data_IF_451233191618
#
_entry.id   IF_451233191618
#
_cell.length_a   1.000
_cell.length_b   1.000
_cell.length_c   1.000
_cell.angle_alpha   90.00
_cell.angle_beta   90.00
_cell.angle_gamma   90.00
#
_symmetry.space_group_name_H-M   'P 1'
#
loop_
_entity.id
_entity.type
_entity.pdbx_description
1 polymer ?
#
# COMPACT_ATOMS: atom_id res chain seq x y z
N UNK A 1 -19.61 -39.32 -58.61
CA UNK A 1 -18.48 -38.11 -57.79
C UNK A 1 -19.19 -36.91 -56.95
N UNK A 2 -19.44 -36.95 -55.84
CA UNK A 2 -19.96 -36.00 -55.56
C UNK A 2 -19.12 -34.88 -55.31
N UNK A 3 -18.73 -33.77 -55.63
CA UNK A 3 -17.48 -32.81 -55.04
C UNK A 3 -18.45 -31.84 -53.67
N UNK A 4 -17.67 -32.36 -52.60
CA UNK A 4 -18.46 -31.54 -51.69
C UNK A 4 -17.16 -30.05 -52.09
N UNK A 5 -17.68 -28.54 -51.46
CA UNK A 5 -17.55 -27.75 -51.51
C UNK A 5 -17.15 -27.25 -49.73
N UNK A 6 -15.86 -27.05 -49.48
CA UNK A 6 -15.97 -26.68 -47.60
C UNK A 6 -15.56 -25.68 -47.87
N UNK A 7 -16.44 -24.91 -46.54
CA UNK A 7 -16.23 -23.23 -46.99
C UNK A 7 -15.32 -23.35 -45.30
N UNK A 8 -14.22 -22.67 -45.67
CA UNK A 8 -13.70 -22.34 -44.37
C UNK A 8 -13.97 -20.87 -43.83
N UNK A 9 -14.86 -21.43 -42.73
CA UNK A 9 -15.12 -20.37 -41.58
C UNK A 9 -14.10 -19.61 -40.94
N UNK A 10 -13.63 -18.38 -40.99
CA UNK A 10 -12.48 -17.21 -40.46
C UNK A 10 -13.08 -17.30 -39.19
N UNK A 11 -13.29 -18.12 -38.05
CA UNK A 11 -13.15 -17.66 -36.88
C UNK A 11 -12.34 -16.09 -36.50
N UNK A 12 -12.55 -15.17 -36.58
CA UNK A 12 -11.94 -13.87 -36.35
C UNK A 12 -12.02 -13.77 -34.47
N UNK A 13 -11.45 -14.49 -33.97
CA UNK A 13 -11.12 -14.33 -32.64
C UNK A 13 -10.80 -12.97 -32.13
N UNK A 14 -11.17 -12.11 -31.67
CA UNK A 14 -10.48 -10.88 -30.76
C UNK A 14 -9.35 -11.27 -30.04
N UNK A 15 -8.13 -11.14 -30.63
CA UNK A 15 -6.57 -10.83 -29.68
C UNK A 15 -7.04 -9.61 -28.83
N UNK A 16 -7.61 -10.14 -27.52
CA UNK A 16 -7.50 -9.19 -25.99
C UNK A 16 -5.91 -9.00 -26.21
N UNK A 17 -6.00 -7.68 -26.09
CA UNK A 17 -4.20 -7.57 -26.04
C UNK A 17 -3.66 -7.79 -24.35
N UNK A 18 -2.24 -8.26 -24.70
CA UNK A 18 -1.93 -8.37 -23.40
C UNK A 18 -1.78 -7.59 -22.21
N UNK A 19 -2.57 -8.01 -20.64
CA UNK A 19 -2.53 -7.04 -19.92
C UNK A 19 -1.19 -6.42 -19.95
N UNK A 20 -1.13 -4.74 -19.24
CA UNK A 20 -0.42 -4.26 -19.24
C UNK A 20 -0.38 -3.30 -17.42
N UNK A 21 0.44 -2.59 -16.60
CA UNK A 21 0.53 -2.18 -15.69
C UNK A 21 -0.16 -0.55 -16.05
N UNK A 22 -1.59 -0.05 -15.58
CA UNK A 22 -1.77 1.06 -15.50
C UNK A 22 -1.20 1.86 -14.63
N UNK A 23 -0.85 2.76 -15.65
CA UNK A 23 0.53 4.09 -14.99
C UNK A 23 -0.51 5.21 -13.92
N UNK A 24 0.09 5.81 -13.29
CA UNK A 24 -0.90 6.53 -11.84
C UNK A 24 -1.08 7.93 -12.44
N UNK A 25 -1.82 7.78 -12.97
CA UNK A 25 -2.55 8.87 -14.05
C UNK A 25 -3.09 10.16 -12.79
N UNK A 26 -3.69 9.52 -12.26
CA UNK A 26 -4.38 10.24 -10.61
C UNK A 26 -2.82 10.82 -9.91
N UNK A 27 -2.07 10.72 -9.91
CA UNK A 27 -0.74 11.30 -9.32
C UNK A 27 -0.22 12.45 -9.81
N UNK A 28 -0.08 11.90 -11.30
CA UNK A 28 0.03 12.94 -12.56
C UNK A 28 -0.39 13.94 -12.25
N UNK A 29 -1.73 14.12 -12.67
CA UNK A 29 -2.78 15.22 -12.22
C UNK A 29 -2.53 15.90 -11.20
N UNK A 30 -2.81 15.19 -9.90
CA UNK A 30 -2.47 15.69 -8.57
C UNK A 30 -1.23 16.43 -8.31
N UNK A 31 -0.06 16.51 -9.24
CA UNK A 31 1.16 16.93 -8.95
C UNK A 31 1.04 18.12 -10.15
N UNK A 32 0.55 17.97 -11.43
CA UNK A 32 0.14 19.10 -12.22
C UNK A 32 -0.67 20.08 -11.56
N UNK A 33 -1.79 20.15 -11.06
CA UNK A 33 -2.23 21.19 -10.08
C UNK A 33 -1.77 21.52 -8.83
N UNK A 34 -0.75 20.60 -8.24
CA UNK A 34 -0.21 21.22 -6.87
C UNK A 34 1.20 22.16 -7.05
N UNK A 35 2.38 22.16 -8.35
CA UNK A 35 3.37 22.30 -8.82
C UNK A 35 2.99 23.32 -9.61
N UNK A 36 1.81 23.40 -10.52
CA UNK A 36 1.35 24.45 -11.70
C UNK A 36 1.95 24.66 -12.73
N UNK A 37 2.23 22.81 -13.03
CA UNK A 37 3.45 22.25 -14.17
C UNK A 37 2.78 21.30 -15.17
N UNK A 38 2.97 21.25 -16.34
CA UNK A 38 2.36 19.71 -16.80
C UNK A 38 3.16 18.58 -16.45
N UNK A 39 2.72 17.62 -16.64
CA UNK A 39 3.18 16.21 -16.36
C UNK A 39 3.23 15.22 -17.12
N UNK A 40 2.73 15.33 -18.31
CA UNK A 40 2.20 14.58 -19.27
C UNK A 40 3.96 13.93 -19.90
N UNK A 41 5.11 14.82 -20.41
CA UNK A 41 6.05 14.49 -20.24
C UNK A 41 6.54 13.74 -19.48
N UNK A 42 7.03 14.33 -18.29
CA UNK A 42 7.65 13.15 -17.45
C UNK A 42 6.37 11.77 -16.75
N UNK A 43 5.45 11.99 -16.89
CA UNK A 43 4.68 11.06 -17.18
C UNK A 43 4.65 10.00 -18.23
N UNK A 44 5.20 10.38 -19.49
CA UNK A 44 5.15 9.25 -20.56
C UNK A 44 6.64 8.87 -20.41
N UNK A 45 7.54 9.38 -19.54
CA UNK A 45 9.11 8.93 -19.83
C UNK A 45 9.16 7.98 -18.51
N UNK A 46 8.52 8.36 -17.60
CA UNK A 46 8.40 7.89 -15.94
C UNK A 46 7.93 6.41 -16.44
N UNK A 47 6.57 6.26 -17.18
CA UNK A 47 6.33 4.98 -17.57
C UNK A 47 6.63 3.71 -18.32
N UNK A 48 8.19 4.49 -19.47
CA UNK A 48 8.72 4.30 -20.13
C UNK A 48 9.79 3.48 -19.66
N UNK A 49 10.22 4.07 -18.17
CA UNK A 49 11.52 3.53 -17.57
C UNK A 49 10.86 2.35 -16.70
N UNK A 50 9.49 2.87 -15.45
CA UNK A 50 9.06 1.62 -15.05
C UNK A 50 8.74 0.89 -15.62
N UNK A 51 8.04 0.63 -17.20
CA UNK A 51 7.59 -0.95 -17.91
C UNK A 51 9.04 -1.69 -18.16
N UNK A 52 10.09 -0.44 -18.43
CA UNK A 52 11.11 -1.19 -18.82
C UNK A 52 12.23 -1.91 -17.58
N UNK A 53 12.08 -1.23 -15.95
CA UNK A 53 12.65 -1.62 -15.45
C UNK A 53 11.99 -2.71 -14.69
N UNK A 54 10.65 -2.74 -14.64
CA UNK A 54 9.72 -3.46 -13.91
C UNK A 54 8.88 -4.78 -14.66
N UNK A 55 9.21 -4.64 -16.04
CA UNK A 55 8.56 -5.50 -16.75
C UNK A 55 6.97 -5.45 -16.92
N UNK A 56 6.16 -6.32 -17.21
CA UNK A 56 4.63 -6.58 -17.26
C UNK A 56 4.20 -7.34 -16.53
N UNK A 57 2.70 -7.30 -16.25
CA UNK A 57 1.88 -8.73 -15.68
C UNK A 57 2.16 -9.70 -16.16
N UNK A 58 2.50 -10.22 -16.84
CA UNK A 58 3.03 -12.07 -17.08
C UNK A 58 4.22 -11.75 -17.67
N UNK A 59 5.56 -10.94 -16.97
CA UNK A 59 6.61 -10.95 -17.35
C UNK A 59 7.33 -10.23 -16.60
N UNK A 60 7.33 -9.90 -15.26
CA UNK A 60 7.71 -9.32 -14.02
C UNK A 60 8.92 -9.49 -13.96
N UNK A 61 9.75 -8.26 -13.54
CA UNK A 61 11.61 -8.03 -13.36
C UNK A 61 11.70 -7.34 -12.73
N UNK A 62 12.56 -7.67 -11.55
CA UNK A 62 13.12 -7.11 -10.43
C UNK A 62 14.32 -6.31 -11.08
N UNK A 63 14.90 -4.83 -11.03
CA UNK A 63 15.99 -4.29 -11.26
C UNK A 63 17.09 -4.50 -10.64
N UNK A 64 17.70 -5.76 -10.28
CA UNK A 64 18.63 -5.88 -9.59
C UNK A 64 20.10 -5.08 -9.93
N UNK A 65 20.80 -4.73 -11.38
CA UNK A 65 21.20 -3.92 -11.39
C UNK A 65 21.88 -2.64 -10.81
N UNK A 66 20.34 -2.20 -10.44
CA UNK A 66 20.18 -0.54 -10.32
C UNK A 66 20.33 -0.97 -8.50
N UNK A 67 20.41 -2.25 -7.52
CA UNK A 67 20.69 -2.43 -6.26
C UNK A 67 21.72 -2.67 -5.94
N UNK A 68 22.33 -2.08 -4.97
CA UNK A 68 23.69 -1.94 -4.49
C UNK A 68 23.75 -2.81 -3.75
N UNK A 69 22.89 -3.22 -2.40
CA UNK A 69 23.07 -4.64 -1.82
C UNK A 69 22.87 -6.04 -1.87
N UNK A 70 23.03 -6.87 -1.48
CA UNK A 70 21.93 -8.19 -1.64
C UNK A 70 20.91 -8.41 -1.38
N UNK A 71 20.65 -7.60 0.06
CA UNK A 71 19.33 -7.56 0.66
C UNK A 71 18.52 -6.45 -0.10
N UNK A 72 18.72 -5.55 -1.07
CA UNK A 72 18.07 -5.13 -1.66
C UNK A 72 17.17 -5.93 -3.44
N UNK A 73 18.46 -6.82 -4.26
CA UNK A 73 18.61 -7.64 -4.87
C UNK A 73 17.31 -8.86 -4.47
N UNK A 74 17.63 -8.92 -3.40
CA UNK A 74 16.98 -10.87 -2.53
C UNK A 74 15.77 -10.19 -1.91
N UNK A 75 15.12 -8.68 -2.04
CA UNK A 75 14.19 -8.53 -1.30
C UNK A 75 12.94 -9.14 -1.93
N UNK A 76 12.61 -10.02 -3.01
CA UNK A 76 11.68 -10.31 -4.08
C UNK A 76 12.40 -11.33 -4.81
N UNK A 77 11.61 -12.77 -4.99
CA UNK A 77 12.60 -13.83 -5.24
C UNK A 77 11.66 -13.73 -7.00
N UNK A 78 12.74 -13.97 -7.72
CA UNK A 78 12.26 -14.13 -9.08
C UNK A 78 11.11 -15.25 -9.64
N UNK A 79 11.34 -16.43 -8.96
CA UNK A 79 10.75 -17.48 -9.27
C UNK A 79 9.34 -17.18 -8.45
N UNK A 80 9.69 -16.87 -7.34
CA UNK A 80 8.28 -16.28 -6.75
C UNK A 80 7.30 -15.21 -7.38
N UNK A 81 8.00 -14.41 -8.23
CA UNK A 81 7.55 -13.64 -8.87
C UNK A 81 6.75 -14.54 -10.37
N UNK A 82 7.41 -15.19 -10.84
CA UNK A 82 7.09 -15.88 -11.82
C UNK A 82 5.88 -16.62 -11.32
N UNK A 83 5.38 -17.34 -10.39
CA UNK A 83 4.86 -18.15 -9.89
C UNK A 83 3.06 -17.44 -9.53
N UNK A 84 3.41 -15.76 -8.90
CA UNK A 84 2.26 -15.31 -8.86
C UNK A 84 1.25 -14.30 -10.17
N UNK A 85 2.65 -14.26 -10.85
CA UNK A 85 2.52 -12.92 -12.60
C UNK A 85 1.83 -14.00 -13.36
N UNK A 86 1.39 -13.16 -14.14
CA UNK A 86 0.76 -14.35 -15.64
C UNK A 86 -0.54 -14.44 -15.34
N UNK A 87 -0.92 -15.21 -16.50
CA UNK A 87 -2.58 -15.83 -16.67
C UNK A 87 -2.49 -16.65 -15.17
N UNK A 88 -3.62 -17.47 -15.00
CA UNK A 88 -4.10 -18.23 -14.04
C UNK A 88 -4.21 -19.81 -15.16
N UNK A 89 -3.06 -20.39 -14.31
CA UNK A 89 -2.95 -21.75 -15.08
C UNK A 89 -2.57 -22.89 -13.64
N UNK A 90 -3.57 -24.22 -13.80
CA UNK A 90 -2.81 -25.37 -13.08
C UNK A 90 -2.87 -26.50 -13.36
N UNK A 91 -1.48 -26.91 -13.17
CA UNK A 91 -0.69 -28.33 -14.29
C UNK A 91 -1.45 -29.68 -13.24
N UNK A 92 -0.98 -30.30 -13.85
CA UNK A 92 -1.40 -31.94 -13.17
C UNK A 92 -0.73 -32.66 -11.92
N UNK A 93 0.32 -31.65 -12.00
CA UNK A 93 1.07 -31.61 -10.46
C UNK A 93 1.08 -30.68 -8.86
N UNK A 94 -0.67 -30.07 -9.62
CA UNK A 94 -0.99 -28.99 -9.07
C UNK A 94 0.06 -27.67 -8.33
N UNK A 95 0.58 -27.17 -9.40
CA UNK A 95 1.44 -26.04 -9.63
C UNK A 95 0.20 -25.19 -10.02
N UNK A 96 0.61 -24.03 -9.08
CA UNK A 96 -0.81 -23.04 -9.74
C UNK A 96 0.16 -21.61 -10.01
N UNK A 97 -0.59 -21.23 -11.02
CA UNK A 97 0.70 -20.04 -11.47
C UNK A 97 -0.55 -18.64 -11.56
N UNK A 98 -0.33 -17.34 -11.94
CA UNK A 98 -0.68 -16.57 -12.03
C UNK A 98 -2.17 -16.44 -10.55
N UNK A 99 -1.20 -16.25 -9.06
CA UNK A 99 -2.05 -16.13 -8.30
C UNK A 99 -2.80 -15.27 -7.73
N UNK A 100 -2.24 -13.79 -8.22
CA UNK A 100 -2.12 -12.70 -7.59
C UNK A 100 -3.62 -12.41 -9.17
N UNK A 101 -3.45 -12.49 -9.93
CA UNK A 101 -4.92 -12.70 -10.63
C UNK A 101 -5.99 -13.63 -10.37
N UNK A 102 -5.71 -14.33 -10.32
CA UNK A 102 -6.43 -15.73 -9.25
C UNK A 102 -7.51 -15.14 -8.17
N UNK A 103 -6.81 -14.27 -7.40
CA UNK A 103 -7.03 -13.89 -5.97
C UNK A 103 -7.34 -12.89 -6.16
N UNK A 104 -6.32 -11.82 -6.23
CA UNK A 104 -5.97 -10.21 -5.82
C UNK A 104 -7.42 -9.46 -6.50
N UNK A 105 -6.79 -9.72 -8.07
CA UNK A 105 -6.79 -8.27 -9.16
C UNK A 105 -8.13 -8.26 -9.04
N UNK A 106 -9.53 -9.13 -8.78
CA UNK A 106 -10.61 -8.61 -8.95
C UNK A 106 -11.11 -7.29 -8.01
N UNK A 107 -10.05 -6.65 -6.98
CA UNK A 107 -10.49 -5.92 -5.94
C UNK A 107 -9.15 -4.87 -5.94
N UNK A 108 -7.75 -5.66 -5.77
CA UNK A 108 -6.84 -4.79 -6.38
C UNK A 108 -6.32 -4.51 -7.76
N UNK A 109 -6.98 -4.82 -8.21
CA UNK A 109 -6.50 -3.97 -9.85
C UNK A 109 -4.66 -4.86 -10.50
N UNK A 110 -4.75 -4.91 -11.43
CA UNK A 110 -3.38 -4.90 -11.89
C UNK A 110 -2.13 -5.12 -11.90
N UNK A 111 -2.44 -4.07 -11.44
CA UNK A 111 -1.28 -2.58 -11.25
C UNK A 111 -1.10 -2.74 -9.70
N UNK A 112 -2.04 -2.95 -8.87
CA UNK A 112 -2.25 -3.38 -7.21
C UNK A 112 -2.66 -1.33 -6.98
N UNK A 113 -3.49 -0.69 -7.68
CA UNK A 113 -3.96 0.69 -8.07
C UNK A 113 -5.29 0.20 -6.99
N UNK A 114 -6.00 -0.67 -6.51
CA UNK A 114 -6.84 -1.05 -5.27
C UNK A 114 -8.20 -0.62 -5.99
N UNK A 115 -8.27 -0.35 -7.50
CA UNK A 115 -9.86 -0.10 -8.45
C UNK A 115 -9.49 -1.10 -9.05
N UNK A 116 -9.49 -2.94 -8.77
CA UNK A 116 -9.89 -3.08 -9.39
C UNK A 116 -11.61 -3.58 -10.11
N UNK A 117 -12.14 -4.74 -10.34
CA UNK A 117 -13.71 -4.39 -11.21
C UNK A 117 -14.90 -4.01 -9.98
N UNK A 118 -14.19 -5.01 -8.25
CA UNK A 118 -15.22 -4.96 -7.76
C UNK A 118 -15.04 -3.93 -6.94
N UNK A 119 -13.64 -3.32 -6.58
CA UNK A 119 -13.86 -2.12 -5.92
C UNK A 119 -14.15 -0.80 -5.23
N UNK A 120 -15.54 -0.57 -6.39
CA UNK A 120 -15.87 0.52 -6.20
C UNK A 120 -17.43 -0.12 -5.54
N UNK A 121 -17.67 -1.30 -4.90
CA UNK A 121 -18.82 -1.63 -4.10
C UNK A 121 -18.14 -2.17 -2.82
N UNK A 122 -16.85 -1.81 -2.45
CA UNK A 122 -15.89 -2.26 -1.35
C UNK A 122 -16.09 -1.44 -0.22
N UNK A 123 -16.38 -1.38 0.91
CA UNK A 123 -16.01 -0.93 2.06
C UNK A 123 -15.43 -1.80 3.26
N UNK A 124 -14.39 -0.86 3.45
CA UNK A 124 -13.44 -0.12 2.96
C UNK A 124 -12.93 -0.45 1.40
N UNK A 125 -12.54 0.93 0.74
CA UNK A 125 -11.85 0.70 -0.36
C UNK A 125 -10.78 -0.74 -0.48
N UNK A 126 -10.16 -1.57 -1.42
CA UNK A 126 -9.17 -2.26 -1.33
C UNK A 126 -7.93 -1.54 -1.20
N UNK A 127 -6.45 -1.34 -0.67
CA UNK A 127 -5.70 -1.03 -0.62
C UNK A 127 -4.97 -0.69 -1.98
N UNK A 128 -4.86 0.92 -2.63
CA UNK A 128 -3.86 0.99 -3.26
C UNK A 128 -2.43 0.68 -3.02
N UNK A 129 -1.90 -0.17 -3.56
CA UNK A 129 0.06 -0.88 -2.92
C UNK A 129 0.94 0.41 -3.62
N UNK A 130 0.87 1.53 -4.90
CA UNK A 130 1.96 1.99 -5.48
C UNK A 130 2.32 3.22 -4.55
N UNK A 131 1.32 3.47 -3.73
CA UNK A 131 1.44 4.42 -2.86
C UNK A 131 2.02 3.72 -1.53
N UNK A 132 2.91 2.85 -1.69
CA UNK A 132 3.92 2.24 -0.13
C UNK A 132 3.16 2.21 0.95
N UNK A 133 1.53 2.64 1.41
CA UNK A 133 1.13 3.24 2.43
C UNK A 133 0.52 1.96 3.32
N UNK A 134 0.81 1.45 4.17
CA UNK A 134 -0.19 -0.14 4.72
C UNK A 134 -0.72 0.22 6.43
N UNK A 135 -1.97 0.27 5.88
CA UNK A 135 -3.10 0.55 7.79
C UNK A 135 -1.98 -0.56 8.42
N UNK A 136 -1.79 -1.87 8.50
CA UNK A 136 -2.04 -3.02 9.43
C UNK A 136 -0.65 -3.48 9.49
N UNK A 137 0.46 -2.98 10.27
CA UNK A 137 1.79 -3.40 10.10
C UNK A 137 2.23 -3.19 11.25
N UNK A 138 3.44 -3.79 12.11
CA UNK A 138 4.05 -3.91 13.07
C UNK A 138 4.82 -2.84 13.34
N UNK A 139 4.93 -2.05 12.10
CA UNK A 139 6.72 -1.13 12.22
C UNK A 139 6.04 0.67 12.35
N UNK A 140 6.81 1.23 12.97
CA UNK A 140 6.27 2.80 13.20
C UNK A 140 5.46 3.32 11.52
N UNK A 141 4.69 4.64 12.01
CA UNK A 141 3.09 5.14 11.47
C UNK A 141 4.10 5.18 9.77
N UNK A 142 5.28 5.74 9.05
CA UNK A 142 5.68 6.36 8.03
C UNK A 142 6.72 4.52 7.04
N UNK A 143 6.80 3.59 8.46
CA UNK A 143 7.65 2.47 8.05
C UNK A 143 7.32 1.96 7.01
N UNK A 144 8.07 1.04 6.23
CA UNK A 144 7.50 -0.16 5.61
C UNK A 144 6.58 -1.36 6.23
N UNK A 145 5.38 -1.84 6.01
CA UNK A 145 5.35 -3.50 6.72
C UNK A 145 6.78 -4.45 6.72
N UNK A 146 6.71 -5.20 8.17
CA UNK A 146 7.39 -6.44 7.08
C UNK A 146 7.14 -7.35 6.59
N UNK A 147 7.80 -8.15 5.84
CA UNK A 147 7.23 -9.28 5.53
C UNK A 147 6.18 -10.05 6.32
N UNK A 148 6.43 -10.31 7.48
CA UNK A 148 5.55 -11.14 8.48
C UNK A 148 4.66 -10.07 8.69
N UNK A 149 4.04 -8.60 8.57
CA UNK A 149 3.19 -8.51 8.16
C UNK A 149 2.11 -8.73 7.36
N UNK A 150 2.57 -9.04 5.91
CA UNK A 150 2.12 -9.30 4.58
C UNK A 150 1.32 -10.33 5.25
N UNK A 151 2.73 -11.26 5.41
CA UNK A 151 1.27 -12.54 5.65
C UNK A 151 0.91 -13.30 6.32
N UNK A 152 1.05 -12.67 7.86
CA UNK A 152 -0.40 -12.29 8.61
C UNK A 152 -1.16 -11.67 8.26
N UNK A 153 -2.10 -11.08 7.16
CA UNK A 153 -2.59 -10.46 6.67
C UNK A 153 -3.59 -11.72 5.77
N UNK A 154 -2.63 -12.26 5.15
CA UNK A 154 -2.86 -13.33 3.85
C UNK A 154 -3.65 -14.27 4.76
N UNK A 155 -2.84 -14.88 5.66
CA UNK A 155 -3.09 -16.07 6.53
C UNK A 155 -4.58 -15.27 7.57
N UNK A 156 -4.71 -14.17 7.93
CA UNK A 156 -6.05 -14.03 9.32
C UNK A 156 -7.41 -13.09 8.16
N UNK A 157 -7.00 -12.98 6.91
CA UNK A 157 -7.80 -11.98 6.45
C UNK A 157 -8.11 -10.54 7.04
N UNK A 158 -8.59 -9.60 6.51
CA UNK A 158 -9.07 -7.91 7.07
C UNK A 158 -10.09 -8.63 7.56
N UNK A 159 -10.80 -8.71 9.00
CA UNK A 159 -12.33 -8.73 10.02
C UNK A 159 -12.91 -7.56 9.28
N UNK A 160 -13.93 -7.55 8.75
CA UNK A 160 -15.27 -6.62 9.01
C UNK A 160 -14.70 -5.83 7.70
N UNK A 161 -14.15 -6.61 6.35
CA UNK A 161 -13.66 -6.56 5.49
C UNK A 161 -14.21 -7.27 4.31
N UNK A 162 -14.18 -7.61 2.82
CA UNK A 162 -14.04 -8.13 1.90
C UNK A 162 -12.62 -8.56 1.88
N UNK A 163 -11.68 -8.19 2.41
CA UNK A 163 -10.37 -9.13 2.53
C UNK A 163 -10.59 -10.16 2.95
N UNK A 164 -10.46 -11.67 2.03
CA UNK A 164 -10.45 -13.14 2.92
C UNK A 164 -9.40 -13.42 4.08
N UNK A 165 -9.63 -14.85 3.93
CA UNK A 165 -8.35 -15.14 4.93
C UNK A 165 -7.84 -16.16 3.22
N UNK A 166 -6.53 -16.05 3.10
CA UNK A 166 -5.98 -17.48 2.33
C UNK A 166 -4.90 -18.17 2.62
N UNK A 167 -5.64 -18.42 4.03
CA UNK A 167 -5.04 -19.64 5.07
C UNK A 167 -4.95 -21.06 4.16
N UNK A 168 -6.10 -21.58 3.25
CA UNK A 168 -5.86 -22.18 2.64
C UNK A 168 -4.62 -22.57 1.66
N UNK A 169 -4.66 -21.31 1.08
CA UNK A 169 -3.29 -22.16 0.34
C UNK A 169 -1.95 -22.22 1.31
N UNK A 170 -0.97 -22.79 0.05
CA UNK A 170 0.04 -23.00 0.76
C UNK A 170 0.99 -22.52 1.65
N UNK A 171 1.91 -22.36 2.19
CA UNK A 171 3.14 -21.22 2.42
C UNK A 171 3.48 -20.56 1.22
N UNK A 172 4.48 -21.55 0.50
CA UNK A 172 5.07 -21.49 -0.64
C UNK A 172 3.97 -20.49 -1.52
N UNK A 173 2.81 -20.63 -1.57
CA UNK A 173 1.69 -19.56 -2.65
C UNK A 173 1.91 -18.52 -2.20
N UNK A 174 1.06 -18.24 -0.83
CA UNK A 174 1.23 -16.95 0.10
C UNK A 174 2.93 -16.33 0.04
N UNK A 175 3.80 -16.77 -0.34
CA UNK A 175 4.89 -16.39 -0.09
C UNK A 175 5.27 -15.58 -1.64
N UNK A 176 4.47 -16.33 -2.49
CA UNK A 176 4.76 -15.87 -4.03
C UNK A 176 4.00 -14.42 -4.04
N UNK A 177 2.28 -14.37 -3.32
CA UNK A 177 1.55 -13.51 -3.29
C UNK A 177 2.38 -12.17 -2.48
N UNK A 178 3.40 -12.47 -1.19
CA UNK A 178 3.68 -11.30 -0.46
C UNK A 178 5.32 -10.53 -1.10
N UNK A 179 5.67 -11.91 -2.14
CA UNK A 179 6.95 -11.22 -3.36
C UNK A 179 6.12 -10.28 -4.12
N UNK A 180 4.77 -10.99 -4.79
CA UNK A 180 4.20 -9.84 -5.62
C UNK A 180 3.41 -8.50 -4.80
N UNK A 181 3.17 -8.15 -4.10
CA UNK A 181 2.41 -7.61 -3.64
C UNK A 181 3.91 -6.45 -2.93
N UNK A 182 5.11 -7.17 -2.48
CA UNK A 182 6.08 -6.04 -2.38
C UNK A 182 6.50 -5.19 -3.89
N UNK A 183 6.42 -6.45 -4.98
CA UNK A 183 7.08 -5.92 -6.00
C UNK A 183 5.83 -4.68 -6.76
N UNK A 184 4.81 -4.61 -6.81
CA UNK A 184 4.04 -3.57 -6.84
C UNK A 184 3.99 -2.55 -6.05
N UNK A 185 4.04 -2.67 -4.59
CA UNK A 185 4.49 -1.64 -4.56
C UNK A 185 5.61 -0.77 -4.34
N UNK A 186 6.84 -1.53 -4.57
CA UNK A 186 7.90 -0.56 -5.15
C UNK A 186 7.80 -0.03 -6.28
N UNK A 187 7.35 -1.04 -7.38
CA UNK A 187 7.07 -0.48 -8.81
C UNK A 187 6.46 1.09 -8.61
N UNK A 188 4.98 0.77 -7.71
CA UNK A 188 4.84 2.16 -7.80
C UNK A 188 4.80 3.47 -6.79
N UNK A 189 5.88 2.64 -6.08
CA UNK A 189 6.17 3.82 -5.38
C UNK A 189 7.77 4.40 -6.00
N UNK A 190 8.74 3.52 -7.24
CA UNK A 190 9.54 3.77 -7.78
C UNK A 190 8.81 5.20 -8.89
N UNK A 191 7.76 4.47 -9.31
CA UNK A 191 7.14 5.45 -10.67
C UNK A 191 6.60 6.96 -10.06
N UNK A 192 5.91 6.87 -8.62
CA UNK A 192 5.34 8.22 -8.05
C UNK A 192 6.00 9.20 -7.41
N UNK A 193 7.67 8.29 -7.22
CA UNK A 193 8.74 9.17 -6.79
C UNK A 193 9.58 9.70 -8.03
N UNK A 194 9.91 9.19 -8.79
CA UNK A 194 10.64 9.86 -9.60
C UNK A 194 9.89 10.48 -10.52
N UNK A 195 8.13 10.25 -10.90
CA UNK A 195 7.66 11.49 -11.60
C UNK A 195 7.33 12.49 -10.58
N UNK A 196 7.19 12.89 -9.29
CA UNK A 196 7.81 13.79 -8.79
C UNK A 196 9.14 14.51 -8.25
N UNK A 197 10.31 13.54 -8.87
CA UNK A 197 11.64 13.93 -8.92
C UNK A 197 11.68 14.80 -10.14
N UNK A 198 11.11 14.07 -11.18
CA UNK A 198 10.91 14.72 -12.81
C UNK A 198 10.64 16.60 -12.74
N UNK A 199 9.41 15.93 -11.87
CA UNK A 199 8.96 17.71 -12.21
C UNK A 199 9.44 18.45 -11.23
N UNK A 200 9.58 17.97 -10.09
CA UNK A 200 10.36 19.16 -9.07
C UNK A 200 11.90 19.47 -9.70
N UNK A 201 12.49 19.08 -10.27
CA UNK A 201 14.31 18.85 -10.44
C UNK A 201 15.02 18.63 -11.57
N UNK A 202 14.03 18.38 -12.55
CA UNK A 202 14.57 17.60 -13.99
C UNK A 202 13.97 18.68 -15.06
N UNK A 203 13.67 19.82 -14.89
CA UNK A 203 13.12 20.91 -15.75
C UNK A 203 11.63 20.56 -17.11
N UNK A 204 11.08 19.26 -16.31
CA UNK A 204 9.93 18.81 -16.85
C UNK A 204 8.84 20.18 -16.89
N UNK A 205 9.03 21.20 -16.31
CA UNK A 205 7.93 22.13 -16.91
C UNK A 205 7.73 22.94 -17.83
N UNK A 206 8.52 22.78 -19.02
CA UNK A 206 7.93 23.55 -20.21
C UNK A 206 7.78 22.36 -21.54
N UNK A 207 8.11 20.95 -20.83
CA UNK A 207 7.90 20.00 -21.82
C UNK A 207 9.08 18.94 -21.43
N UNK A 208 9.30 18.04 -22.66
CA UNK A 208 10.32 17.29 -22.41
C UNK A 208 11.86 18.33 -22.28
N UNK A 209 12.60 17.27 -20.92
CA UNK A 209 14.00 18.25 -20.98
C UNK A 209 15.33 17.63 -21.64
N UNK A 210 16.39 18.96 -21.66
CA UNK A 210 17.52 17.90 -22.70
C UNK A 210 17.64 16.33 -22.40
N UNK A 211 18.37 15.89 -22.81
CA UNK A 211 18.87 14.33 -23.12
C UNK A 211 19.20 14.01 -22.02
N UNK A 212 20.54 14.92 -21.30
CA UNK A 212 20.93 14.51 -20.47
C UNK A 212 20.18 14.24 -18.76
N UNK A 213 19.21 15.05 -18.58
CA UNK A 213 17.80 15.56 -17.43
C UNK A 213 16.83 14.28 -17.58
N UNK A 214 17.02 13.64 -18.76
CA UNK A 214 15.66 12.98 -19.13
C UNK A 214 15.31 11.63 -18.54
N UNK A 215 14.45 11.66 -17.85
CA UNK A 215 13.91 10.22 -17.06
C UNK A 215 14.08 8.96 -18.23
N UNK A 216 15.53 8.55 -19.05
CA UNK A 216 15.62 7.13 -19.44
C UNK A 216 16.15 6.30 -19.14
N UNK A 217 16.23 5.37 -19.67
CA UNK A 217 17.20 3.74 -19.40
C UNK A 217 17.51 3.52 -20.69
N UNK A 218 19.07 3.50 -21.31
CA UNK A 218 19.76 2.67 -22.02
C UNK A 218 19.19 1.58 -22.27
N UNK A 219 18.95 0.89 -23.69
CA UNK A 219 18.89 -0.67 -23.94
C UNK A 219 19.73 -1.19 -23.01
N UNK A 220 21.58 -0.49 -23.29
CA UNK A 220 22.27 -1.65 -22.43
C UNK A 220 22.07 -1.86 -20.93
N UNK A 221 21.09 -1.48 -20.13
CA UNK A 221 20.33 -1.17 -18.67
C UNK A 221 19.45 -2.34 -18.33
N UNK A 222 18.54 -2.28 -19.39
CA UNK A 222 17.67 -2.40 -19.42
C UNK A 222 17.10 -4.10 -19.23
N UNK A 223 18.49 -4.37 -19.41
CA UNK A 223 18.47 -6.69 -20.18
C UNK A 223 20.04 -6.82 -19.44
N UNK A 224 20.36 -6.24 -18.71
CA UNK A 224 21.57 -6.72 -17.74
C UNK A 224 20.90 -7.84 -16.85
N UNK A 225 21.51 -8.60 -17.10
CA UNK A 225 21.47 -10.12 -16.35
C UNK A 225 22.15 -9.80 -14.91
N UNK A 226 21.50 -10.39 -13.78
CA UNK A 226 21.72 -9.44 -12.59
C UNK A 226 23.10 -9.92 -11.63
N UNK A 227 24.40 -9.95 -12.78
CA UNK A 227 25.94 -10.25 -12.63
C UNK A 227 26.55 -9.19 -12.37
N UNK A 228 25.85 -7.93 -13.47
CA UNK A 228 26.58 -6.72 -13.82
C UNK A 228 25.92 -5.63 -13.09
N UNK A 229 26.97 -4.85 -12.06
CA UNK A 229 25.94 -3.81 -11.59
C UNK A 229 26.30 -2.16 -12.48
N UNK A 230 25.66 -1.62 -12.47
CA UNK A 230 25.45 -0.43 -13.46
C UNK A 230 26.36 1.09 -12.61
N UNK A 231 27.40 1.39 -13.74
CA UNK A 231 28.72 2.00 -13.98
C UNK A 231 27.94 3.51 -13.15
N UNK A 232 27.80 3.89 -11.49
CA UNK A 232 27.31 4.69 -11.45
C UNK A 232 27.82 6.33 -12.14
N UNK A 233 29.39 6.32 -12.48
CA UNK A 233 30.12 7.24 -12.80
C UNK A 233 29.89 8.09 -14.43
N UNK A 234 29.22 6.99 -15.07
CA UNK A 234 28.63 6.90 -16.39
C UNK A 234 27.15 7.12 -16.80
N UNK A 235 26.40 7.51 -15.41
CA UNK A 235 25.14 7.60 -15.80
C UNK A 235 25.19 9.16 -16.11
N UNK A 236 23.84 9.17 -16.81
CA UNK A 236 23.34 10.60 -17.35
C UNK A 236 22.73 11.22 -15.74
N UNK A 237 22.35 12.71 -15.45
CA UNK A 237 21.96 13.23 -14.24
C UNK A 237 20.32 12.15 -13.79
N UNK A 238 19.27 12.03 -15.67
CA UNK A 238 18.09 11.52 -15.35
C UNK A 238 18.47 9.92 -14.68
N UNK A 239 19.16 9.36 -15.54
CA UNK A 239 19.88 7.76 -15.08
C UNK A 239 20.37 8.59 -13.29
N UNK A 240 21.05 8.88 -12.87
CA UNK A 240 21.14 8.88 -11.51
C UNK A 240 19.86 9.41 -10.70
N UNK A 241 18.72 9.69 -11.46
CA UNK A 241 17.55 10.01 -10.19
C UNK A 241 16.96 9.04 -10.40
N UNK A 242 16.91 8.16 -11.11
CA UNK A 242 16.51 6.37 -11.11
C UNK A 242 16.67 5.60 -10.09
N UNK A 243 18.42 6.00 -10.32
CA UNK A 243 19.02 5.08 -9.28
C UNK A 243 19.02 5.76 -8.02
N UNK A 244 18.96 6.64 -7.43
CA UNK A 244 18.81 7.46 -6.19
C UNK A 244 16.94 6.63 -5.98
N UNK A 245 16.20 6.69 -6.67
CA UNK A 245 15.20 6.66 -6.34
C UNK A 245 14.53 5.06 -6.30
N UNK A 246 15.21 4.25 -6.57
CA UNK A 246 15.15 2.88 -6.50
C UNK A 246 16.08 2.69 -5.28
N UNK A 247 17.01 3.00 -5.20
CA UNK A 247 17.66 3.06 -4.13
C UNK A 247 17.05 3.04 -2.40
N UNK A 248 16.23 4.72 -2.54
CA UNK A 248 15.51 4.82 -1.46
C UNK A 248 14.27 4.34 -1.06
N UNK A 249 13.53 3.90 -2.45
CA UNK A 249 12.11 3.28 -2.08
C UNK A 249 12.80 1.95 -1.45
N UNK A 250 14.15 1.12 -2.18
CA UNK A 250 13.60 -0.22 -1.86
C UNK A 250 14.69 -0.58 -0.21
N UNK A 251 15.36 0.67 -0.03
CA UNK A 251 15.96 0.58 1.27
C UNK A 251 15.39 0.82 2.54
N UNK A 252 14.38 1.64 2.13
CA UNK A 252 12.94 1.79 3.03
C UNK A 252 12.03 0.08 3.70
N UNK A 253 12.46 -0.57 2.86
CA UNK A 253 11.43 -1.53 2.55
C UNK A 253 12.83 -2.42 3.17
N UNK A 254 13.81 -2.79 2.99
CA UNK A 254 14.81 -4.03 3.37
C UNK A 254 14.89 -3.31 4.77
N UNK A 255 15.17 -1.92 5.01
CA UNK A 255 15.34 -1.76 6.77
C UNK A 255 13.82 -1.95 7.73
N UNK A 256 12.67 -2.32 7.06
CA UNK A 256 11.72 -2.29 8.23
C UNK A 256 11.75 -3.04 8.90
N UNK A 257 11.14 -3.64 10.31
CA UNK A 257 11.37 -3.49 11.06
C UNK A 257 10.25 -3.64 12.00
N UNK A 258 9.53 -4.70 12.86
CA UNK A 258 8.76 -4.53 13.57
C UNK A 258 8.73 -3.64 14.90
N UNK A 259 8.25 -2.59 15.41
CA UNK A 259 8.68 -2.25 16.50
C UNK A 259 8.27 -2.77 18.09
N UNK A 260 9.02 -2.88 18.98
CA UNK A 260 8.99 -3.56 20.16
C UNK A 260 7.88 -2.86 20.94
N UNK A 261 7.28 -3.66 21.45
CA UNK A 261 6.37 -3.54 22.70
C UNK A 261 6.47 -4.06 24.01
N UNK A 262 6.75 -2.74 24.97
CA UNK A 262 6.83 -3.07 26.44
C UNK A 262 6.26 -4.89 26.96
N UNK A 263 6.72 -4.82 28.35
CA UNK A 263 5.84 -6.08 28.61
C UNK A 263 4.57 -5.73 28.92
N UNK A 264 3.68 -6.24 28.72
CA UNK A 264 2.13 -6.05 29.43
C UNK A 264 2.35 -6.25 30.64
N UNK A 265 1.86 -5.54 32.23
CA UNK A 265 1.87 -5.87 33.16
C UNK A 265 0.47 -7.17 33.54
N UNK A 266 0.92 -8.13 34.29
CA UNK A 266 -0.20 -9.53 34.26
C UNK A 266 -1.00 -8.38 35.97
N UNK A 267 -2.15 -8.59 35.46
CA UNK A 267 -3.17 -8.05 36.10
C UNK A 267 -4.48 -8.60 36.36
N UNK A 268 -5.33 -8.47 37.72
CA UNK A 268 -6.62 -9.14 37.82
C UNK A 268 -7.06 -9.06 38.65
N UNK A 269 -8.42 -9.29 38.87
CA UNK A 269 -9.65 -8.75 39.80
C UNK A 269 -9.61 -7.45 39.77
N UNK A 270 -9.72 -7.51 41.17
CA UNK A 270 -9.27 -5.37 41.42
C UNK A 270 -8.33 -4.39 40.59
N UNK A 271 -7.08 -5.26 40.60
CA UNK A 271 -5.69 -4.41 39.75
C UNK A 271 -6.38 -4.33 38.30
N UNK A 272 -6.84 -4.92 37.78
CA UNK A 272 -7.45 -5.52 36.04
C UNK A 272 -8.91 -4.22 35.74
N UNK A 273 -9.49 -3.81 37.14
CA UNK A 273 -10.61 -3.22 37.39
C UNK A 273 -10.07 -1.39 37.35
N UNK A 274 -9.18 -1.40 37.90
CA UNK A 274 -8.47 -0.22 38.13
C UNK A 274 -8.02 0.36 36.63
N UNK A 275 -7.07 -0.46 36.33
CA UNK A 275 -6.42 -0.59 34.95
C UNK A 275 -7.58 -0.06 34.12
N UNK A 276 -8.56 -1.03 33.73
CA UNK A 276 -9.60 -0.31 32.95
C UNK A 276 -10.43 0.46 33.15
N UNK A 277 -10.17 0.90 34.60
CA UNK A 277 -10.96 2.76 34.73
C UNK A 277 -9.98 3.50 34.62
N UNK A 278 -8.90 3.63 34.58
CA UNK A 278 -7.77 4.40 34.10
C UNK A 278 -7.70 4.63 32.63
N UNK A 279 -7.71 3.78 31.99
CA UNK A 279 -7.86 3.41 30.63
C UNK A 279 -9.35 4.00 30.06
N UNK A 280 -10.39 4.00 30.59
CA UNK A 280 -11.23 4.57 30.47
C UNK A 280 -11.15 6.41 30.28
N UNK A 281 -10.56 6.64 31.72
CA UNK A 281 -10.24 8.20 32.07
C UNK A 281 -9.43 8.49 30.83
N UNK A 282 -8.45 8.00 30.41
CA UNK A 282 -6.96 8.70 29.49
C UNK A 282 -8.00 8.40 27.84
N UNK A 283 -8.82 7.59 27.70
CA UNK A 283 -9.78 7.57 26.46
C UNK A 283 -10.54 8.28 26.33
N UNK A 284 -11.19 8.90 27.08
CA UNK A 284 -12.19 10.27 27.27
C UNK A 284 -11.60 11.52 27.63
N UNK A 285 -10.69 11.31 28.23
CA UNK A 285 -9.32 12.39 28.35
C UNK A 285 -8.66 13.21 27.17
N UNK A 286 -8.57 15.06 27.12
CA UNK A 286 -7.56 15.05 25.97
C UNK A 286 -6.30 14.52 25.87
N UNK A 287 -5.66 14.10 26.93
CA UNK A 287 -4.50 13.39 26.65
C UNK A 287 -4.50 12.60 25.26
N UNK A 288 -5.46 11.50 25.52
CA UNK A 288 -5.13 11.01 23.94
C UNK A 288 -6.27 11.41 22.98
N UNK A 289 -7.16 11.59 24.10
CA UNK A 289 -8.54 12.11 22.76
C UNK A 289 -9.57 11.20 21.86
N UNK A 290 -9.23 9.62 22.65
CA UNK A 290 -9.89 8.83 21.43
C UNK A 290 -11.07 9.10 21.00
N UNK A 291 -11.86 9.40 22.09
CA UNK A 291 -13.57 9.56 22.35
C UNK A 291 -13.89 10.76 21.27
N UNK A 292 -12.77 11.76 21.16
CA UNK A 292 -13.41 12.63 19.86
C UNK A 292 -13.96 12.41 18.76
N UNK A 293 -13.15 10.82 18.32
CA UNK A 293 -13.75 10.24 16.91
C UNK A 293 -14.27 8.52 17.23
N UNK A 294 -13.55 8.10 18.48
CA UNK A 294 -14.32 6.50 18.79
C UNK A 294 -15.99 6.96 19.53
N UNK A 295 -16.16 7.90 19.84
CA UNK A 295 -17.74 8.25 20.98
C UNK A 295 -17.13 7.70 22.20
N UNK A 296 -17.69 8.10 23.06
CA UNK A 296 -17.23 8.16 24.53
C UNK A 296 -16.98 6.75 25.20
N UNK A 297 -17.89 5.68 24.65
CA UNK A 297 -18.27 3.88 24.11
C UNK A 297 -17.39 3.50 23.87
N UNK A 298 -16.74 4.19 22.81
CA UNK A 298 -16.09 2.92 21.57
C UNK A 298 -17.16 2.38 20.74
N UNK A 299 -18.48 3.01 20.82
CA UNK A 299 -19.60 2.95 19.71
C UNK A 299 -19.50 3.53 18.43
N UNK A 300 -18.60 4.45 18.44
CA UNK A 300 -18.60 5.09 17.04
C UNK A 300 -19.68 6.37 17.39
N UNK A 301 -19.43 8.01 16.39
CA UNK A 301 -20.79 8.60 16.94
C UNK A 301 -19.81 10.10 16.41
N UNK A 302 -20.38 10.78 15.57
CA UNK A 302 -20.30 11.93 14.45
C UNK A 302 -19.17 11.70 13.32
N UNK A 303 -19.05 11.35 12.44
CA UNK A 303 -18.07 11.25 11.26
C UNK A 303 -17.06 12.13 11.68
N UNK A 304 -15.82 11.73 11.85
CA UNK A 304 -14.71 12.82 11.29
C UNK A 304 -14.75 12.86 10.15
N UNK A 305 -15.30 14.23 9.63
CA UNK A 305 -15.60 14.89 8.03
C UNK A 305 -14.52 14.79 7.22
N UNK A 306 -13.33 13.55 7.57
CA UNK A 306 -12.10 13.33 7.17
C UNK A 306 -11.86 12.42 5.92
N UNK A 307 -11.53 12.37 5.48
CA UNK A 307 -10.76 11.12 4.12
C UNK A 307 -9.58 10.33 4.50
N UNK A 308 -9.83 9.26 3.66
CA UNK A 308 -7.79 8.16 3.78
C UNK A 308 -7.63 9.70 3.11
N UNK A 309 -5.95 9.01 3.37
CA UNK A 309 -4.92 9.65 1.87
C UNK A 309 -5.14 9.37 0.56
N UNK A 310 -5.56 8.64 0.64
CA UNK A 310 -6.03 8.43 -1.17
C UNK A 310 -6.58 9.38 -1.43
N UNK A 311 -7.94 9.76 -1.00
CA UNK A 311 -8.84 10.16 -1.58
C UNK A 311 -8.58 11.49 -1.36
N UNK A 312 -7.33 12.03 -0.26
CA UNK A 312 -6.94 13.55 0.21
C UNK A 312 -5.99 14.01 -1.04
N UNK A 313 -5.11 13.05 -1.74
CA UNK A 313 -4.40 13.28 -2.74
C UNK A 313 -5.02 14.32 -4.10
N UNK A 314 -5.85 13.46 -4.27
CA UNK A 314 -6.59 14.48 -5.63
C UNK A 314 -7.78 15.25 -4.98
N UNK A 315 -7.36 15.52 -4.00
CA UNK A 315 -8.70 16.37 -3.21
C UNK A 315 -8.49 17.33 -2.30
N UNK A 316 -8.18 17.33 -1.25
CA UNK A 316 -8.35 18.61 -0.08
C UNK A 316 -6.80 18.76 -0.27
N UNK A 317 -6.04 17.61 -0.52
CA UNK A 317 -4.48 18.49 -0.70
C UNK A 317 -4.14 19.64 -1.65
N UNK A 318 -5.01 19.41 -3.04
CA UNK A 318 -4.58 20.34 -3.94
C UNK A 318 -6.06 21.63 -4.12
N UNK A 319 -6.78 21.51 -2.54
CA UNK A 319 -7.90 22.51 -3.21
C UNK A 319 -9.01 21.77 -3.69
N UNK A 320 -9.23 20.94 -4.23
CA UNK A 320 -10.28 20.43 -4.21
C UNK A 320 -11.34 19.69 -3.05
N UNK A 321 -12.52 20.66 -3.32
CA UNK A 321 -13.47 19.87 -1.92
C UNK A 321 -13.76 18.50 -2.72
N UNK A 322 -13.81 16.97 -1.71
CA UNK A 322 -14.39 16.09 -2.04
C UNK A 322 -15.62 15.77 -2.46
N UNK A 323 -16.75 16.37 -1.97
CA UNK A 323 -18.31 16.71 -2.57
C UNK A 323 -18.52 17.60 -3.73
N UNK A 324 -17.49 17.71 -4.55
CA UNK A 324 -17.35 18.68 -5.61
C UNK A 324 -17.66 17.66 -6.99
N UNK A 325 -18.61 17.02 -7.40
CA UNK A 325 -18.34 16.16 -8.56
C UNK A 325 -17.76 16.50 -9.80
N UNK A 326 -17.63 18.01 -9.97
CA UNK A 326 -17.46 18.15 -11.54
C UNK A 326 -15.82 18.17 -11.37
N UNK A 327 -15.63 19.04 -10.34
CA UNK A 327 -13.47 19.08 -10.04
C UNK A 327 -12.80 17.75 -9.57
N UNK A 328 -13.98 16.45 -9.26
CA UNK A 328 -13.65 15.26 -8.77
C UNK A 328 -13.35 14.34 -9.84
N UNK A 329 -14.56 14.79 -10.80
CA UNK A 329 -14.57 13.91 -12.59
C UNK A 329 -13.36 13.55 -13.01
N UNK A 330 -12.65 14.18 -13.54
CA UNK A 330 -11.14 14.26 -14.52
C UNK A 330 -10.29 12.98 -13.79
N UNK A 331 -10.33 12.93 -12.10
CA UNK A 331 -9.83 12.06 -11.72
C UNK A 331 -10.10 10.86 -10.97
N UNK A 332 -11.55 10.81 -11.47
CA UNK A 332 -12.13 9.50 -11.46
C UNK A 332 -12.21 8.82 -13.26
N UNK A 333 -12.16 9.66 -13.95
CA UNK A 333 -11.99 9.19 -15.31
C UNK A 333 -10.41 8.65 -15.29
N UNK A 334 -9.84 9.31 -15.30
CA UNK A 334 -8.57 8.60 -14.72
C UNK A 334 -7.80 7.54 -13.75
N UNK A 335 -8.88 7.21 -13.43
CA UNK A 335 -9.01 5.85 -12.43
C UNK A 335 -9.05 6.00 -10.35
N UNK A 336 -9.35 7.27 -10.33
CA UNK A 336 -9.47 7.75 -8.59
C UNK A 336 -10.94 7.00 -8.54
N UNK A 337 -10.90 6.17 -7.28
CA UNK A 337 -12.33 5.84 -6.78
C UNK A 337 -13.31 7.28 -6.35
N UNK A 338 -14.74 7.24 -6.43
CA UNK A 338 -15.41 8.02 -5.07
C UNK A 338 -14.71 8.48 -3.78
N UNK A 339 -14.60 9.94 -3.73
CA UNK A 339 -14.19 10.35 -2.12
C UNK A 339 -15.60 9.62 -1.58
N UNK A 340 -14.65 8.77 -0.02
CA UNK A 340 -15.52 8.54 0.91
C UNK A 340 -15.21 9.04 2.47
N UNK A 341 -15.68 9.41 2.80
CA UNK A 341 -15.12 9.76 4.41
C UNK A 341 -14.84 8.25 4.88
N UNK A 342 -14.06 8.44 5.87
CA UNK A 342 -13.40 7.64 6.65
C UNK A 342 -14.07 7.15 7.94
N UNK A 343 -14.55 6.42 8.12
CA UNK A 343 -15.33 6.33 9.08
C UNK A 343 -14.91 5.56 10.67
N UNK A 344 -14.60 5.86 12.35
CA UNK A 344 -13.95 5.37 12.58
C UNK A 344 -14.84 3.62 12.95
N UNK A 345 -14.08 3.03 13.41
CA UNK A 345 -14.55 1.95 13.92
C UNK A 345 -14.93 1.49 14.97
N UNK A 346 -16.44 0.79 15.28
CA UNK A 346 -16.89 0.77 16.35
C UNK A 346 -15.97 -0.08 17.43
N UNK A 347 -15.59 0.09 18.19
CA UNK A 347 -14.47 -0.22 19.08
C UNK A 347 -15.01 -1.39 19.82
N UNK A 348 -16.76 -1.31 20.19
CA UNK A 348 -17.18 -2.09 21.37
C UNK A 348 -17.85 -3.78 20.40
N UNK A 349 -17.53 -3.67 19.34
CA UNK A 349 -17.92 -4.89 18.80
C UNK A 349 -16.61 -5.82 18.61
N UNK A 350 -15.42 -5.40 19.50
CA UNK A 350 -13.74 -6.34 19.50
C UNK A 350 -13.89 -6.61 18.13
N UNK A 351 -14.04 -6.30 17.39
CA UNK A 351 -13.69 -6.49 15.51
C UNK A 351 -12.84 -5.56 15.07
N UNK A 352 -11.05 -5.62 15.21
CA UNK A 352 -10.44 -4.86 15.00
C UNK A 352 -10.12 -5.05 13.81
N UNK A 353 -9.74 -4.17 12.50
CA UNK A 353 -9.17 -4.83 11.33
C UNK A 353 -8.16 -4.89 11.10
N UNK A 354 -7.13 -4.89 12.06
CA UNK A 354 -5.74 -4.72 12.07
C UNK A 354 -5.38 -6.18 12.70
N UNK A 355 -5.99 -6.79 13.98
CA UNK A 355 -5.61 -7.40 14.58
C UNK A 355 -6.27 -7.11 16.09
N UNK A 356 -6.93 -7.61 16.76
CA UNK A 356 -7.82 -7.80 18.26
C UNK A 356 -6.55 -7.90 19.02
N UNK A 357 -4.92 -8.48 19.36
CA UNK A 357 -3.99 -9.12 20.05
C UNK A 357 -3.52 -7.60 20.83
N UNK A 358 -3.18 -7.50 22.24
CA UNK A 358 -2.96 -6.76 23.09
C UNK A 358 -1.90 -6.31 22.23
N UNK A 359 -0.82 -6.51 21.91
CA UNK A 359 0.69 -5.50 21.20
C UNK A 359 -0.34 -5.29 19.97
N UNK A 360 -0.65 -5.60 19.38
CA UNK A 360 -1.08 -4.77 17.71
C UNK A 360 -2.15 -3.68 18.62
N UNK A 361 -2.67 -3.70 19.41
CA UNK A 361 -3.87 -2.52 20.07
C UNK A 361 -2.93 -1.63 20.59
N UNK A 362 -1.87 -1.93 21.48
CA UNK A 362 -0.25 -1.09 21.83
C UNK A 362 -0.14 -0.02 20.67
N UNK A 363 0.42 -0.65 19.22
CA UNK A 363 0.92 -0.42 18.64
C UNK A 363 0.28 0.08 17.45
N UNK A 364 -1.04 0.10 17.61
CA UNK A 364 -2.50 1.10 17.19
C UNK A 364 -2.42 2.41 17.93
N UNK A 365 -2.20 2.08 19.10
CA UNK A 365 -2.61 3.54 19.95
C UNK A 365 -1.06 4.61 19.97
N UNK A 366 -0.27 3.42 19.72
CA UNK A 366 1.05 4.39 19.76
C UNK A 366 1.83 4.80 18.15
N UNK A 367 1.83 4.29 17.38
CA UNK A 367 1.70 4.64 15.90
C UNK A 367 0.54 5.05 14.88
N UNK A 368 -0.77 5.24 15.21
CA UNK A 368 -1.80 5.73 14.49
C UNK A 368 -2.29 3.96 13.33
N UNK A 369 -2.71 4.46 12.57
CA UNK A 369 -2.56 4.06 11.31
C UNK A 369 -2.33 4.41 10.15
N UNK A 370 -1.11 4.26 8.95
CA UNK A 370 -0.83 4.91 7.95
C UNK A 370 -1.65 5.34 6.92
N UNK A 371 -2.07 6.14 6.48
CA UNK A 371 -2.98 6.87 5.72
C UNK A 371 -4.18 7.51 6.18
N UNK A 372 -4.36 7.02 7.20
CA UNK A 372 -5.67 7.28 8.13
C UNK A 372 -5.78 8.65 9.06
N UNK A 373 -7.06 9.44 9.21
CA UNK A 373 -6.78 10.28 10.15
C UNK A 373 -6.39 10.06 11.32
N UNK A 374 -6.64 8.55 11.84
CA UNK A 374 -5.99 8.12 13.36
C UNK A 374 -4.77 7.97 13.47
N UNK A 375 -4.09 9.15 14.22
CA UNK A 375 -2.84 9.61 14.75
C UNK A 375 -2.16 8.18 15.65
N UNK A 376 -0.75 8.46 15.57
CA UNK A 376 -0.15 7.63 16.98
C UNK A 376 -0.22 9.07 18.54
N UNK A 377 -0.13 8.36 19.16
CA UNK A 377 0.08 9.01 20.52
C UNK A 377 1.40 8.63 21.22
N UNK A 378 2.03 9.66 21.05
CA UNK A 378 3.48 9.86 21.87
C UNK A 378 3.51 9.42 23.44
N UNK A 379 4.54 8.13 23.49
CA UNK A 379 4.74 7.23 24.53
C UNK A 379 6.04 7.85 25.11
N UNK A 380 6.12 8.56 26.29
CA UNK A 380 7.22 8.83 27.22
C UNK A 380 7.32 7.83 27.98
N UNK A 381 9.07 7.52 28.79
CA UNK A 381 9.32 6.65 29.80
C UNK A 381 8.88 7.75 31.29
N UNK A 382 8.53 9.15 30.99
CA UNK A 382 8.51 9.79 32.34
C UNK A 382 7.26 10.44 32.02
N UNK A 383 6.30 10.43 33.07
CA UNK A 383 4.99 10.51 32.93
C UNK A 383 4.70 11.92 33.52
N UNK A 384 5.42 13.05 32.95
CA UNK A 384 5.69 14.59 33.33
C UNK A 384 5.61 15.27 31.75
N UNK A 385 5.64 14.37 30.84
CA UNK A 385 5.49 15.44 29.32
C UNK A 385 4.12 15.35 29.20
N UNK A 386 3.86 16.92 28.68
CA UNK A 386 2.28 17.51 28.64
C UNK A 386 1.68 16.80 27.66
N UNK A 387 3.03 16.47 26.54
CA UNK A 387 1.95 15.61 25.64
C UNK A 387 2.39 14.26 25.11
N UNK A 388 2.57 13.65 25.53
CA UNK A 388 1.97 11.93 25.36
C UNK A 388 1.49 11.36 26.61
N UNK A 389 1.66 9.87 26.43
CA UNK A 389 1.16 8.81 27.87
C UNK A 389 2.39 7.97 28.28
N UNK A 390 2.18 7.00 29.57
CA UNK A 390 3.45 6.25 29.67
C UNK A 390 3.02 4.71 29.01
N UNK A 391 3.75 3.89 29.38
CA UNK A 391 3.87 2.39 28.23
C UNK A 391 2.80 1.83 29.47
N UNK A 392 2.38 2.14 30.54
CA UNK A 392 1.78 1.32 31.28
C UNK A 392 -0.12 2.24 31.16
N UNK A 393 0.19 3.59 30.73
CA UNK A 393 -1.46 4.32 30.50
C UNK A 393 -1.38 3.50 28.89
N UNK A 394 -0.74 3.10 27.86
CA UNK A 394 -1.11 2.42 27.16
C UNK A 394 -1.84 1.32 27.00
N UNK A 395 -0.93 0.46 28.19
CA UNK A 395 -1.33 -0.75 28.73
C UNK A 395 -2.88 -0.71 29.22
N UNK A 396 -3.00 0.72 29.75
CA UNK A 396 -4.49 0.68 30.55
C UNK A 396 -5.75 1.19 29.61
N UNK A 397 -5.43 1.58 28.49
CA UNK A 397 -6.03 2.03 27.45
C UNK A 397 -6.52 0.58 26.48
N UNK A 398 -5.31 0.10 26.43
CA UNK A 398 -5.38 -1.72 25.96
C UNK A 398 -6.34 -2.55 26.53
N UNK A 399 -6.37 -2.17 28.12
CA UNK A 399 -7.57 -3.54 29.10
C UNK A 399 -8.32 -2.73 29.00
N UNK A 400 -8.74 -1.46 28.39
CA UNK A 400 -10.38 -0.52 28.62
C UNK A 400 -10.90 -1.00 26.91
N UNK A 401 -10.12 -0.98 25.99
CA UNK A 401 -10.77 -1.77 24.80
C UNK A 401 -10.87 -3.00 24.82
N UNK A 402 -10.08 -4.02 25.55
CA UNK A 402 -10.29 -5.03 25.67
C UNK A 402 -12.04 -5.47 26.34
N UNK A 403 -11.96 -4.39 27.54
CA UNK A 403 -13.27 -4.72 28.56
C UNK A 403 -14.41 -3.94 27.61
N UNK A 404 -14.47 -3.14 27.06
CA UNK A 404 -15.29 -2.58 26.29
C UNK A 404 -16.61 -3.56 24.71
N UNK A 405 -14.55 -4.37 24.51
CA UNK A 405 -15.01 -6.06 23.58
C UNK A 405 -15.69 -7.01 24.17
N UNK A 406 -15.65 -7.02 25.72
CA UNK A 406 -16.40 -7.87 26.23
C UNK A 406 -17.44 -7.43 26.73
N UNK A 407 -18.09 -6.19 27.02
CA UNK A 407 -19.33 -5.95 27.38
C UNK A 407 -20.92 -6.37 26.34
N UNK A 408 -20.18 -6.32 25.25
CA UNK A 408 -21.26 -6.51 24.37
C UNK A 408 -21.44 -7.94 23.62
N UNK A 409 -20.77 -9.10 23.86
CA UNK A 409 -20.94 -10.40 24.05
C UNK A 409 -21.68 -11.07 24.81
#
# INVERSE_FOLDING_TARGET
MLVAAGVAGLVVGCRESAPEFDHDRVRAMSLEISRDVPTDAALEDVAAVVDKLFGTPQSPRWPRPWMTQTAERDLVSLDRLAVAAGGVTSDQENSHTGLYQEHCVICHGISGSGTGAASQFQVPYPRDFRAGTFKWKSTARSEKPTRADLERLLVTGIPGTPMPSFRPLSSSDREALVDYIIYLAVRGEVERDLLAFAVDMLEYDEGPPAEELRIQVRDSYAGIDAAESIDIDQLSEGEQAIAAVINDVVVRWVSAQSSPVPPRPSLEGKSLAASVARGRELFNGPIAGCAGCHGKDGIGGLPSLDYDDWTKEYTTRIGITPDDSEAVKPFRKAGALPPRKIEPRVLADGLFRGGSDPETLYRRIHFGIAGTPMPGIEIHDDAHEATGITPNDAWDLVNFLEDLATKQQ
#
